data_IF_949893552580
#
_entry.id   IF_949893552580
#
_cell.length_a   1.000
_cell.length_b   1.000
_cell.length_c   1.000
_cell.angle_alpha   90.00
_cell.angle_beta   90.00
_cell.angle_gamma   90.00
#
_symmetry.space_group_name_H-M   'P 1'
#
loop_
_entity.id
_entity.type
_entity.pdbx_description
1 polymer ?
#
# COMPACT_ATOMS: atom_id res chain seq x y z
N UNK A 1 57.92 33.64 104.04
CA UNK A 1 57.73 32.26 103.75
C UNK A 1 56.88 32.53 101.38
N UNK A 2 57.63 32.39 100.52
CA UNK A 2 57.30 32.83 99.29
C UNK A 2 56.77 31.50 98.93
N UNK A 3 55.25 31.80 98.13
CA UNK A 3 54.98 30.77 97.28
C UNK A 3 55.05 31.07 95.87
N UNK A 4 56.06 30.85 95.31
CA UNK A 4 57.08 30.37 93.57
C UNK A 4 55.53 30.10 92.87
N UNK A 5 54.71 30.15 91.95
CA UNK A 5 53.84 29.84 90.80
C UNK A 5 55.14 28.87 90.01
N UNK A 6 55.22 28.04 90.19
CA UNK A 6 56.49 27.70 88.42
C UNK A 6 55.06 27.12 88.22
N UNK A 7 54.21 27.48 86.88
CA UNK A 7 53.50 27.09 86.16
C UNK A 7 54.34 26.65 84.56
N UNK A 8 54.58 25.67 84.52
CA UNK A 8 55.64 25.03 83.33
C UNK A 8 55.41 25.22 82.16
N UNK A 9 55.55 26.80 81.74
CA UNK A 9 55.63 27.37 80.52
C UNK A 9 55.82 26.05 79.51
N UNK A 10 56.35 25.02 79.41
CA UNK A 10 56.58 24.01 78.78
C UNK A 10 55.15 22.73 78.44
N UNK A 11 54.38 22.64 79.39
CA UNK A 11 52.98 22.27 79.06
C UNK A 11 52.02 23.07 78.83
N UNK A 12 51.98 24.09 78.88
CA UNK A 12 50.99 25.46 78.37
C UNK A 12 51.52 25.36 76.70
N UNK A 13 52.74 25.39 76.34
CA UNK A 13 52.59 25.45 74.81
C UNK A 13 52.35 24.13 74.12
N UNK A 14 52.51 22.67 74.82
CA UNK A 14 51.76 21.90 74.31
C UNK A 14 50.06 21.68 73.66
N UNK A 15 49.38 22.49 74.96
CA UNK A 15 48.32 22.05 75.02
C UNK A 15 48.35 23.10 73.86
N UNK A 16 48.73 24.46 74.01
CA UNK A 16 48.40 25.05 72.35
C UNK A 16 48.82 24.40 71.04
N UNK A 17 49.66 23.46 71.21
CA UNK A 17 49.77 22.94 69.92
C UNK A 17 48.96 22.14 69.55
N UNK A 18 48.68 21.17 70.56
CA UNK A 18 47.13 19.92 70.18
C UNK A 18 46.27 21.31 70.10
N UNK A 19 46.01 22.19 70.75
CA UNK A 19 44.28 22.63 70.58
C UNK A 19 44.96 23.10 68.96
N UNK A 20 45.59 23.45 68.75
CA UNK A 20 45.82 24.21 67.12
C UNK A 20 45.25 22.86 65.99
N UNK A 21 46.21 21.91 66.56
CA UNK A 21 45.95 20.92 65.42
C UNK A 21 44.17 19.96 65.50
N UNK A 22 43.87 20.25 66.74
CA UNK A 22 42.40 20.09 66.82
C UNK A 22 41.46 20.98 65.55
N UNK A 23 42.34 22.29 66.29
CA UNK A 23 41.39 23.16 65.21
C UNK A 23 41.61 22.87 63.84
N UNK A 24 42.71 22.63 63.06
CA UNK A 24 43.43 22.32 61.96
C UNK A 24 42.69 21.40 61.20
N UNK A 25 42.62 20.47 62.23
CA UNK A 25 41.41 18.64 61.92
C UNK A 25 39.88 19.11 61.65
N UNK A 26 39.38 20.05 62.58
CA UNK A 26 37.79 20.34 62.20
C UNK A 26 37.46 21.31 61.12
N UNK A 27 38.48 22.03 60.74
CA UNK A 27 38.80 23.03 59.73
C UNK A 27 39.12 21.91 58.72
N UNK A 28 39.95 20.95 58.32
CA UNK A 28 40.08 20.23 57.65
C UNK A 28 38.41 18.88 56.87
N UNK A 29 38.23 18.85 58.22
CA UNK A 29 36.70 18.08 57.89
C UNK A 29 35.37 18.78 57.62
N UNK A 30 35.71 19.82 58.10
CA UNK A 30 34.32 20.96 57.40
C UNK A 30 34.55 21.27 56.06
N UNK A 31 35.79 21.78 55.37
CA UNK A 31 35.92 21.74 53.64
C UNK A 31 35.77 20.28 53.33
N UNK A 32 35.93 19.16 53.52
CA UNK A 32 36.10 18.18 52.83
C UNK A 32 34.51 17.66 52.65
N UNK A 33 33.69 17.97 54.06
CA UNK A 33 32.14 17.92 54.07
C UNK A 33 31.66 19.38 52.95
N UNK A 34 31.86 20.57 52.76
CA UNK A 34 31.60 21.45 52.20
C UNK A 34 32.06 21.00 50.10
N UNK A 35 33.36 19.97 50.35
CA UNK A 35 33.85 19.77 48.71
C UNK A 35 32.69 19.18 48.45
N UNK A 36 31.99 17.54 49.40
CA UNK A 36 31.53 16.64 48.63
C UNK A 36 30.26 16.90 48.71
N UNK A 37 29.50 17.91 48.94
CA UNK A 37 27.91 18.56 49.44
C UNK A 37 28.27 19.19 48.07
N UNK A 38 29.39 20.11 47.30
CA UNK A 38 28.90 20.46 46.37
C UNK A 38 29.26 19.32 45.08
N UNK A 39 30.20 18.81 45.11
CA UNK A 39 30.29 17.46 44.16
C UNK A 39 28.73 16.91 44.26
N UNK A 40 28.50 16.30 45.00
CA UNK A 40 26.58 15.66 45.38
C UNK A 40 25.96 16.33 44.74
N UNK A 41 25.71 17.69 44.63
CA UNK A 41 24.72 18.73 44.08
C UNK A 41 25.39 18.54 42.77
N UNK A 42 26.28 19.13 42.54
CA UNK A 42 26.38 18.78 40.87
C UNK A 42 25.94 17.89 39.87
N UNK A 43 26.32 16.61 40.63
CA UNK A 43 26.11 15.56 40.34
C UNK A 43 24.46 15.23 40.17
N UNK A 44 23.64 15.92 41.28
CA UNK A 44 22.40 15.55 41.04
C UNK A 44 21.62 16.44 39.81
N UNK A 45 22.62 17.69 39.65
CA UNK A 45 21.95 18.29 38.80
C UNK A 45 22.03 18.08 37.62
N UNK A 46 23.34 17.15 36.93
CA UNK A 46 23.26 16.90 35.69
C UNK A 46 22.72 15.67 35.20
N UNK A 47 22.11 14.45 36.86
CA UNK A 47 21.19 13.46 36.79
C UNK A 47 19.56 13.94 36.44
N UNK A 48 19.09 15.05 37.40
CA UNK A 48 17.93 15.66 36.68
C UNK A 48 17.91 16.00 35.07
N UNK A 49 19.32 17.09 34.47
CA UNK A 49 19.16 17.12 33.33
C UNK A 49 18.87 16.07 32.12
N UNK A 50 19.54 14.78 32.66
CA UNK A 50 19.76 13.88 31.79
C UNK A 50 18.15 13.15 31.66
N UNK A 51 17.57 13.06 33.11
CA UNK A 51 16.01 12.80 33.27
C UNK A 51 15.37 13.07 32.41
N UNK A 52 15.21 14.97 32.58
CA UNK A 52 14.35 15.65 31.52
C UNK A 52 14.64 15.21 30.28
N UNK A 53 15.26 15.06 30.05
CA UNK A 53 16.02 14.91 28.46
C UNK A 53 15.08 13.82 27.94
N UNK A 54 15.56 12.37 28.56
CA UNK A 54 15.01 10.96 28.77
C UNK A 54 13.31 11.19 28.90
N UNK A 55 12.56 11.78 29.41
CA UNK A 55 11.34 12.33 29.40
C UNK A 55 10.80 12.57 28.60
N UNK A 56 11.57 13.89 27.77
CA UNK A 56 10.98 14.26 26.73
C UNK A 56 11.41 13.70 25.55
N UNK A 57 12.06 13.06 25.14
CA UNK A 57 12.02 11.82 24.03
C UNK A 57 11.74 10.48 24.30
N UNK A 58 11.21 10.37 25.38
CA UNK A 58 9.70 9.38 25.48
C UNK A 58 8.47 9.88 25.39
N UNK A 59 8.25 10.83 25.30
CA UNK A 59 7.10 11.47 25.42
C UNK A 59 7.09 12.22 23.58
N UNK A 60 8.24 12.03 23.01
CA UNK A 60 7.89 12.22 21.11
C UNK A 60 7.95 11.15 21.29
N UNK A 61 8.75 9.68 21.57
CA UNK A 61 8.17 8.69 20.81
C UNK A 61 6.72 8.21 20.99
N UNK A 62 6.29 8.24 22.20
CA UNK A 62 4.52 8.25 22.35
C UNK A 62 4.02 8.45 21.23
N UNK A 63 4.42 10.11 21.09
CA UNK A 63 3.45 10.32 19.90
C UNK A 63 3.50 10.22 18.68
N UNK A 64 4.72 10.02 18.10
CA UNK A 64 5.54 9.18 17.07
C UNK A 64 3.93 7.99 16.64
N UNK A 65 4.19 6.74 18.01
CA UNK A 65 3.55 5.64 18.07
C UNK A 65 2.28 5.98 17.54
N UNK A 66 1.62 7.15 18.33
CA UNK A 66 0.16 7.42 17.93
C UNK A 66 -0.02 7.84 16.30
N UNK A 67 0.75 8.61 16.15
CA UNK A 67 0.72 9.35 14.67
C UNK A 67 0.95 7.74 13.70
N UNK A 68 1.89 6.83 14.11
CA UNK A 68 2.23 5.54 12.86
C UNK A 68 0.84 4.70 13.33
N UNK A 69 0.00 4.33 14.03
CA UNK A 69 -1.26 3.73 14.67
C UNK A 69 -2.24 4.29 13.57
N UNK A 70 -2.77 5.67 13.86
CA UNK A 70 -3.38 6.04 12.60
C UNK A 70 -3.04 6.34 11.03
N UNK A 71 -1.61 6.17 10.79
CA UNK A 71 -1.32 5.67 9.93
C UNK A 71 -1.44 4.42 8.60
N UNK A 72 -1.64 3.35 10.08
CA UNK A 72 -1.87 1.93 9.84
C UNK A 72 -3.08 1.73 9.49
N UNK A 73 -4.04 2.28 10.54
CA UNK A 73 -5.39 2.24 10.41
C UNK A 73 -5.94 2.76 8.97
N UNK A 74 -5.14 3.63 8.32
CA UNK A 74 -5.75 4.37 7.35
C UNK A 74 -5.34 3.38 6.03
N UNK A 75 -4.03 3.02 5.74
CA UNK A 75 -3.41 2.13 4.93
C UNK A 75 -4.84 0.88 5.07
N UNK A 76 -4.82 0.27 6.21
CA UNK A 76 -5.96 -0.78 6.39
C UNK A 76 -7.27 -0.05 5.65
N UNK A 77 -7.90 0.93 5.71
CA UNK A 77 -9.04 1.16 4.80
C UNK A 77 -8.85 1.72 3.37
N UNK A 78 -7.64 2.26 3.24
CA UNK A 78 -7.59 2.59 1.69
C UNK A 78 -7.29 1.00 1.44
N UNK A 79 -6.71 -0.51 1.30
CA UNK A 79 -6.70 -1.51 0.97
C UNK A 79 -7.89 -1.96 1.32
N UNK A 80 -8.39 -2.29 1.41
CA UNK A 80 -10.00 -2.74 1.96
C UNK A 80 -11.00 -1.67 1.08
N UNK A 81 -10.78 -0.15 0.75
CA UNK A 81 -11.62 0.46 -0.51
C UNK A 81 -11.26 -0.02 -1.83
N UNK A 82 -10.01 -0.18 -1.94
CA UNK A 82 -9.25 -1.20 -3.30
C UNK A 82 -9.60 -2.00 -3.66
N UNK A 83 -9.65 -3.10 -2.67
CA UNK A 83 -10.50 -4.72 -3.46
C UNK A 83 -11.86 -4.43 -3.42
N UNK A 84 -12.42 -3.41 -2.93
CA UNK A 84 -14.14 -3.24 -3.16
C UNK A 84 -14.15 -2.94 -4.69
N UNK A 85 -13.50 -1.63 -4.80
CA UNK A 85 -12.99 -1.19 -6.07
C UNK A 85 -12.65 -2.29 -6.99
N UNK A 86 -11.43 -3.13 -6.84
CA UNK A 86 -11.22 -4.45 -7.65
C UNK A 86 -12.41 -5.07 -8.13
N UNK A 87 -12.92 -5.54 -7.46
CA UNK A 87 -14.25 -6.54 -7.03
C UNK A 87 -15.67 -5.71 -8.21
N UNK A 88 -15.81 -4.84 -8.22
CA UNK A 88 -16.49 -4.07 -8.73
C UNK A 88 -16.16 -3.60 -10.20
N UNK A 89 -15.05 -3.23 -10.55
CA UNK A 89 -14.56 -3.00 -11.88
C UNK A 89 -14.42 -4.06 -12.41
N UNK A 90 -14.26 -5.80 -12.06
CA UNK A 90 -14.71 -7.33 -12.22
C UNK A 90 -15.90 -7.56 -12.81
N UNK A 91 -16.82 -7.03 -12.04
CA UNK A 91 -18.19 -7.34 -11.86
C UNK A 91 -18.97 -6.24 -13.13
N UNK A 92 -18.56 -4.75 -13.11
CA UNK A 92 -18.81 -4.08 -14.28
C UNK A 92 -18.21 -4.05 -15.87
N UNK A 93 -17.02 -4.86 -15.95
CA UNK A 93 -16.79 -5.56 -17.04
C UNK A 93 -17.60 -6.86 -17.73
N UNK A 94 -17.52 -7.78 -16.35
CA UNK A 94 -18.70 -8.48 -16.99
C UNK A 94 -19.63 -8.43 -16.98
N UNK A 95 -20.46 -7.31 -16.85
CA UNK A 95 -22.20 -6.95 -16.98
C UNK A 95 -21.94 -6.52 -18.29
N UNK A 96 -21.06 -5.31 -18.72
CA UNK A 96 -21.23 -4.44 -19.54
C UNK A 96 -20.95 -4.88 -20.81
N UNK A 97 -19.60 -6.11 -20.72
CA UNK A 97 -18.94 -6.18 -21.59
C UNK A 97 -20.21 -7.38 -22.88
N UNK A 98 -20.88 -8.16 -22.66
CA UNK A 98 -21.78 -8.85 -23.12
C UNK A 98 -23.17 -8.40 -24.10
N UNK A 99 -23.42 -7.56 -23.40
CA UNK A 99 -24.52 -6.41 -23.47
C UNK A 99 -24.62 -5.82 -25.05
N UNK A 100 -23.32 -5.03 -24.69
CA UNK A 100 -23.16 -4.16 -26.35
C UNK A 100 -22.14 -5.24 -27.07
N UNK A 101 -21.71 -6.33 -26.95
CA UNK A 101 -21.52 -7.15 -27.94
C UNK A 101 -23.15 -7.71 -28.26
N UNK A 102 -23.73 -8.32 -28.24
CA UNK A 102 -25.30 -8.51 -28.23
C UNK A 102 -25.54 -7.64 -29.06
N UNK A 103 -25.81 -6.51 -28.16
CA UNK A 103 -26.82 -5.13 -29.15
C UNK A 103 -25.89 -5.05 -30.43
N UNK A 104 -24.82 -5.39 -30.82
CA UNK A 104 -24.20 -4.70 -32.61
C UNK A 104 -24.03 -6.27 -33.13
N UNK A 105 -24.43 -7.34 -32.27
CA UNK A 105 -24.60 -8.38 -33.34
C UNK A 105 -25.99 -8.65 -33.67
N UNK A 106 -26.92 -8.12 -32.89
CA UNK A 106 -28.22 -8.07 -33.60
C UNK A 106 -28.55 -6.91 -34.72
N UNK A 107 -27.90 -5.86 -34.60
CA UNK A 107 -27.74 -4.88 -35.56
C UNK A 107 -26.73 -5.13 -37.12
N UNK A 108 -26.16 -6.68 -36.83
CA UNK A 108 -25.31 -7.08 -38.07
C UNK A 108 -26.13 -8.70 -38.59
N UNK A 109 -27.40 -9.08 -38.43
CA UNK A 109 -28.37 -10.05 -38.55
C UNK A 109 -28.82 -9.75 -39.85
N UNK A 110 -29.08 -9.88 -41.27
CA UNK A 110 -29.68 -10.43 -42.13
C UNK A 110 -31.20 -10.35 -42.15
N UNK A 111 -31.91 -9.59 -42.88
CA UNK A 111 -33.59 -9.94 -42.80
C UNK A 111 -33.97 -11.59 -43.16
N UNK A 112 -33.08 -12.49 -43.20
CA UNK A 112 -33.18 -14.06 -43.75
C UNK A 112 -32.44 -14.75 -43.19
N UNK A 113 -31.39 -14.63 -41.93
CA UNK A 113 -30.65 -15.32 -40.43
C UNK A 113 -31.66 -15.49 -39.90
N UNK A 114 -31.32 -16.15 -38.80
CA UNK A 114 -31.71 -16.49 -37.55
C UNK A 114 -31.00 -17.76 -36.83
N UNK A 115 -30.54 -17.03 -35.39
CA UNK A 115 -30.00 -17.90 -35.06
C UNK A 115 -30.75 -18.63 -33.93
N UNK A 116 -30.45 -19.25 -33.45
CA UNK A 116 -30.49 -21.01 -32.73
C UNK A 116 -30.15 -20.71 -31.40
N UNK A 117 -28.64 -20.93 -31.07
CA UNK A 117 -28.00 -20.82 -30.05
C UNK A 117 -26.78 -19.90 -29.99
N UNK A 118 -26.40 -19.57 -29.04
CA UNK A 118 -24.72 -18.23 -29.09
C UNK A 118 -24.37 -18.98 -27.31
N UNK A 119 -24.03 -19.58 -27.72
CA UNK A 119 -22.61 -20.01 -26.55
C UNK A 119 -21.38 -19.44 -26.40
N UNK A 120 -21.10 -18.72 -25.51
CA UNK A 120 -19.52 -18.21 -25.09
C UNK A 120 -18.94 -18.51 -24.27
N UNK A 121 -18.19 -18.78 -24.14
CA UNK A 121 -16.90 -19.59 -23.27
C UNK A 121 -15.47 -18.80 -23.31
N UNK A 122 -14.97 -18.17 -22.48
CA UNK A 122 -13.70 -17.38 -22.12
C UNK A 122 -13.06 -17.19 -23.14
N UNK A 123 -13.97 -15.61 -24.41
CA UNK A 123 -13.38 -15.11 -25.16
C UNK A 123 -13.75 -15.48 -26.14
N UNK A 124 -14.32 -16.69 -26.33
CA UNK A 124 -14.36 -17.14 -27.67
C UNK A 124 -15.94 -17.76 -27.51
N UNK A 125 -16.94 -17.03 -28.68
CA UNK A 125 -18.33 -17.03 -29.02
C UNK A 125 -18.29 -18.29 -30.37
N UNK A 126 -19.22 -19.21 -29.89
CA UNK A 126 -20.01 -19.76 -30.78
C UNK A 126 -21.64 -19.85 -30.91
N UNK A 127 -21.78 -19.36 -32.61
CA UNK A 127 -23.12 -18.90 -33.09
C UNK A 127 -23.34 -19.94 -33.99
N UNK A 128 -24.80 -20.92 -33.82
CA UNK A 128 -25.45 -21.46 -34.58
C UNK A 128 -26.51 -20.92 -34.85
N UNK A 129 -26.65 -21.36 -36.20
CA UNK A 129 -28.09 -20.75 -36.83
C UNK A 129 -28.35 -21.10 -37.85
N UNK A 130 -29.77 -20.24 -38.69
CA UNK A 130 -29.78 -21.26 -39.98
C UNK A 130 -30.14 -19.69 -41.19
N UNK A 131 -29.87 -20.21 -41.88
CA UNK A 131 -30.30 -18.82 -43.45
C UNK A 131 -30.82 -19.11 -44.27
N UNK A 132 -31.97 -18.44 -44.67
CA UNK A 132 -32.18 -18.60 -46.39
C UNK A 132 -31.51 -18.92 -47.16
N UNK A 133 -30.17 -18.58 -47.42
CA UNK A 133 -29.60 -18.55 -48.94
C UNK A 133 -28.14 -18.57 -48.43
N UNK A 134 -26.83 -19.34 -48.92
CA UNK A 134 -25.84 -19.70 -48.34
C UNK A 134 -24.97 -17.74 -48.94
N UNK A 135 -25.67 -17.12 -49.69
CA UNK A 135 -25.02 -15.45 -49.69
C UNK A 135 -25.30 -14.68 -48.37
N UNK A 136 -26.35 -15.15 -47.79
CA UNK A 136 -26.83 -14.16 -46.41
C UNK A 136 -25.69 -15.11 -45.41
N UNK A 137 -25.40 -16.36 -45.60
CA UNK A 137 -24.51 -16.64 -44.73
C UNK A 137 -22.82 -15.92 -44.65
N UNK A 138 -22.50 -15.48 -45.70
CA UNK A 138 -21.43 -14.75 -46.67
C UNK A 138 -21.28 -13.48 -46.20
N UNK A 139 -22.63 -12.48 -46.57
CA UNK A 139 -22.90 -11.42 -46.32
C UNK A 139 -22.45 -11.26 -44.41
N UNK A 140 -23.33 -12.08 -43.42
CA UNK A 140 -23.00 -12.24 -41.86
C UNK A 140 -21.61 -12.15 -41.93
N UNK A 141 -20.71 -13.41 -42.21
CA UNK A 141 -19.31 -13.53 -42.38
C UNK A 141 -18.50 -12.62 -42.28
N UNK A 142 -18.72 -11.70 -43.75
CA UNK A 142 -18.49 -10.32 -44.24
C UNK A 142 -18.65 -9.25 -42.69
N UNK A 143 -20.21 -9.10 -42.52
CA UNK A 143 -20.51 -7.92 -41.49
C UNK A 143 -20.00 -8.25 -40.01
N UNK A 144 -19.38 -9.68 -39.86
CA UNK A 144 -18.95 -9.95 -38.48
C UNK A 144 -17.05 -9.43 -38.73
N UNK A 145 -16.43 -9.45 -39.87
CA UNK A 145 -15.20 -9.27 -40.29
C UNK A 145 -14.95 -7.67 -40.27
N UNK A 146 -15.74 -7.03 -39.92
CA UNK A 146 -16.02 -5.53 -40.01
C UNK A 146 -16.08 -4.84 -38.75
N UNK A 147 -16.83 -5.64 -37.66
CA UNK A 147 -16.69 -5.16 -36.34
C UNK A 147 -15.88 -5.30 -35.73
N UNK A 148 -15.00 -4.24 -34.64
CA UNK A 148 -14.32 -3.95 -33.68
C UNK A 148 -13.70 -5.02 -32.90
N UNK A 149 -15.55 -6.03 -32.41
CA UNK A 149 -15.63 -6.67 -31.15
C UNK A 149 -15.51 -7.78 -31.49
N UNK A 150 -15.39 -8.86 -32.92
CA UNK A 150 -15.01 -9.58 -33.18
C UNK A 150 -13.70 -9.69 -34.14
N UNK A 151 -12.73 -11.19 -33.44
CA UNK A 151 -11.99 -11.18 -34.26
C UNK A 151 -11.58 -12.71 -34.66
N UNK A 152 -11.63 -12.33 -35.98
CA UNK A 152 -11.33 -13.92 -36.89
C UNK A 152 -12.68 -14.69 -37.14
N UNK A 153 -13.84 -14.18 -37.13
CA UNK A 153 -14.88 -15.27 -37.54
C UNK A 153 -14.87 -16.70 -38.78
N UNK A 154 -14.64 -17.83 -37.93
CA UNK A 154 -14.18 -19.25 -38.30
C UNK A 154 -15.71 -19.70 -39.06
N UNK A 155 -15.44 -20.49 -39.68
CA UNK A 155 -17.18 -21.30 -40.41
C UNK A 155 -16.63 -22.33 -40.26
N UNK A 156 -17.33 -23.25 -39.32
CA UNK A 156 -16.76 -24.48 -38.92
C UNK A 156 -17.91 -25.51 -39.85
N UNK A 157 -19.61 -25.47 -40.08
CA UNK A 157 -20.05 -26.53 -40.73
C UNK A 157 -21.16 -25.58 -41.11
N UNK A 158 -21.49 -26.16 -42.36
CA UNK A 158 -22.39 -26.00 -43.50
C UNK A 158 -23.41 -26.65 -43.82
N UNK A 159 -24.69 -27.06 -43.04
CA UNK A 159 -25.67 -28.39 -43.77
C UNK A 159 -26.31 -27.63 -44.60
N UNK A 160 -26.84 -27.70 -46.14
CA UNK A 160 -27.74 -27.79 -46.47
C UNK A 160 -29.37 -28.67 -46.04
N UNK A 161 -30.11 -28.41 -45.65
CA UNK A 161 -31.48 -29.03 -45.49
C UNK A 161 -32.69 -28.38 -46.28
N UNK A 162 -32.97 -29.16 -47.17
CA UNK A 162 -33.78 -28.91 -48.35
C UNK A 162 -35.46 -29.51 -47.62
N UNK A 163 -35.94 -28.63 -46.85
CA UNK A 163 -37.30 -29.05 -46.29
C UNK A 163 -38.57 -28.60 -47.57
N UNK A 164 -39.60 -29.36 -48.03
CA UNK A 164 -40.11 -29.61 -49.13
C UNK A 164 -41.19 -28.44 -49.59
N UNK A 165 -40.27 -27.08 -48.82
CA UNK A 165 -40.81 -25.52 -49.42
C UNK A 165 -39.99 -24.39 -49.20
N UNK A 166 -39.18 -24.52 -48.36
CA UNK A 166 -37.55 -23.63 -48.64
C UNK A 166 -36.37 -23.80 -48.40
N UNK A 167 -35.45 -23.59 -48.90
CA UNK A 167 -33.92 -23.94 -49.10
C UNK A 167 -33.82 -23.16 -47.86
N UNK A 168 -32.75 -24.71 -46.69
CA UNK A 168 -32.36 -23.50 -45.72
C UNK A 168 -31.11 -24.42 -45.49
N UNK A 169 -30.06 -23.79 -44.51
CA UNK A 169 -28.87 -23.44 -44.42
C UNK A 169 -28.48 -23.34 -43.55
N UNK A 170 -28.17 -24.54 -42.23
CA UNK A 170 -28.18 -24.83 -41.11
C UNK A 170 -26.22 -23.99 -41.01
N UNK A 171 -25.70 -23.58 -40.38
CA UNK A 171 -24.08 -23.20 -39.86
C UNK A 171 -24.00 -22.91 -38.83
N UNK A 172 -22.76 -23.32 -38.44
CA UNK A 172 -22.06 -23.38 -36.76
C UNK A 172 -21.15 -22.49 -37.09
N UNK A 173 -20.71 -21.45 -36.67
CA UNK A 173 -19.75 -20.20 -36.95
C UNK A 173 -18.88 -20.01 -35.37
N UNK A 174 -17.74 -19.67 -35.36
CA UNK A 174 -17.12 -19.34 -34.32
C UNK A 174 -16.16 -18.53 -34.39
N UNK A 175 -16.38 -17.37 -33.67
CA UNK A 175 -15.53 -16.08 -33.06
C UNK A 175 -14.79 -15.89 -31.90
N UNK A 176 -13.57 -14.91 -32.05
CA UNK A 176 -13.18 -14.55 -30.94
C UNK A 176 -14.13 -13.02 -30.37
N UNK A 177 -13.99 -13.12 -29.75
CA UNK A 177 -14.42 -12.19 -28.88
C UNK A 177 -13.75 -10.98 -27.79
N UNK A 178 -13.45 -10.12 -27.91
CA UNK A 178 -12.57 -9.21 -27.07
C UNK A 178 -13.35 -8.26 -26.83
N UNK A 179 -13.53 -8.72 -25.18
CA UNK A 179 -14.55 -7.61 -24.73
C UNK A 179 -13.64 -6.66 -24.02
N UNK A 180 -12.09 -6.05 -24.92
CA UNK A 180 -11.44 -5.41 -24.22
C UNK A 180 -10.22 -4.78 -25.44
N UNK A 181 -10.53 -3.47 -26.20
CA UNK A 181 -9.80 -2.68 -26.09
C UNK A 181 -8.57 -2.98 -25.68
N UNK A 182 -7.72 -3.96 -26.11
CA UNK A 182 -5.84 -3.80 -25.43
C UNK A 182 -6.21 -2.60 -24.72
N UNK A 183 -5.84 -2.94 -23.64
CA UNK A 183 -5.25 -1.96 -22.64
C UNK A 183 -3.57 -2.62 -22.73
N UNK A 184 -3.11 -1.67 -23.94
CA UNK A 184 -1.47 -2.01 -24.21
C UNK A 184 -0.97 -1.97 -22.65
N UNK A 185 -0.48 -3.20 -22.43
CA UNK A 185 0.18 -3.16 -21.39
C UNK A 185 1.72 -3.33 -22.10
N UNK A 186 2.02 -2.02 -22.61
CA UNK A 186 3.10 -1.87 -23.47
C UNK A 186 3.94 -0.61 -22.83
N UNK A 187 4.86 -1.00 -21.99
CA UNK A 187 6.47 -0.12 -21.85
C UNK A 187 6.73 0.81 -21.01
N UNK A 188 6.36 -0.33 -19.80
CA UNK A 188 7.83 0.05 -18.99
C UNK A 188 8.94 0.23 -20.22
N UNK A 189 10.02 1.47 -19.49
CA UNK A 189 11.52 1.49 -20.12
C UNK A 189 11.53 2.79 -21.26
N UNK A 190 11.40 3.80 -20.92
CA UNK A 190 12.89 4.69 -21.18
C UNK A 190 12.93 6.00 -20.21
N UNK A 191 13.85 5.37 -19.94
CA UNK A 191 14.81 6.94 -19.08
C UNK A 191 15.44 7.59 -20.12
N UNK A 192 15.43 8.90 -19.08
CA UNK A 192 16.12 9.96 -20.27
C UNK A 192 15.39 11.83 -20.16
N UNK A 193 15.69 12.43 -19.23
CA UNK A 193 16.52 13.71 -19.20
C UNK A 193 15.55 14.35 -20.09
N UNK A 194 15.68 15.74 -19.80
CA UNK A 194 15.47 17.19 -20.29
C UNK A 194 14.97 18.27 -19.41
N UNK A 195 15.62 18.56 -18.10
CA UNK A 195 16.38 20.09 -18.17
C UNK A 195 15.72 21.16 -18.33
N UNK A 196 15.05 22.17 -17.26
CA UNK A 196 14.80 24.04 -17.78
C UNK A 196 13.76 24.29 -18.21
N UNK A 197 12.98 24.83 -17.57
CA UNK A 197 13.05 26.17 -17.80
C UNK A 197 12.59 26.80 -16.42
#
# INVERSE_FOLDING_TARGET
MIRINLLPVRVSKKKEAGKQQLIFFALAVVFALICNFWWSHSRAAEVAAREEKVKRTRTEIAQLEKIIGEVKDIKEQQAAVKDKLAVLEKLKSGRQGPVRMLDELSGLIPKRLWLRKLDEKAGAVTLDGSAGSIDDVSAFLAGLKKSPYFSNPELKKTTAKSDKKFKLVEFTMTATVNYTPAVQVAAAAAPGTLERR
#
